data_IF_934867200481
#
_entry.id   IF_934867200481
#
_cell.length_a   1.000
_cell.length_b   1.000
_cell.length_c   1.000
_cell.angle_alpha   90.00
_cell.angle_beta   90.00
_cell.angle_gamma   90.00
#
_symmetry.space_group_name_H-M   'P 1'
#
loop_
_entity.id
_entity.type
_entity.pdbx_description
1 polymer ?
#
# COMPACT_ATOMS: atom_id res chain seq x y z
N UNK A 1 3.99 -4.45 2.89
CA UNK A 1 4.63 -2.80 2.22
C UNK A 1 4.02 -1.78 3.08
N UNK A 2 4.82 -1.05 3.96
CA UNK A 2 4.63 0.01 4.78
C UNK A 2 3.58 1.47 4.39
N UNK A 3 3.00 2.27 4.37
CA UNK A 3 2.59 3.24 4.32
C UNK A 3 3.84 4.24 3.42
N UNK A 4 4.62 4.44 3.99
CA UNK A 4 6.00 5.21 3.35
C UNK A 4 6.60 4.31 2.15
N UNK A 5 6.17 3.24 2.00
CA UNK A 5 7.00 2.57 0.64
C UNK A 5 6.02 2.93 -0.66
N UNK A 6 4.65 3.17 -0.98
CA UNK A 6 3.62 3.85 -1.48
C UNK A 6 4.14 4.65 -2.16
N UNK A 7 4.31 6.14 -1.66
CA UNK A 7 4.39 7.41 -1.98
C UNK A 7 6.20 7.29 -2.81
N UNK A 8 7.15 6.47 -2.36
CA UNK A 8 8.26 6.35 -2.70
C UNK A 8 7.96 5.64 -4.29
N UNK A 9 7.22 5.32 -4.52
CA UNK A 9 6.71 4.11 -5.66
C UNK A 9 7.65 5.08 -7.27
N UNK A 10 6.90 6.09 -6.90
CA UNK A 10 7.58 7.41 -8.88
C UNK A 10 9.42 7.19 -8.24
N UNK A 11 9.72 7.08 -6.73
CA UNK A 11 11.11 6.98 -7.22
C UNK A 11 11.88 5.78 -7.42
N UNK A 12 11.08 4.30 -7.31
CA UNK A 12 11.85 3.40 -7.60
C UNK A 12 11.37 2.97 -9.25
N UNK A 13 10.35 3.35 -9.75
CA UNK A 13 9.92 3.36 -10.92
C UNK A 13 11.34 4.18 -12.04
N UNK A 14 11.02 5.57 -11.37
CA UNK A 14 11.95 6.03 -11.88
C UNK A 14 13.99 6.08 -12.14
N UNK A 15 14.03 5.16 -10.85
CA UNK A 15 15.72 4.51 -10.66
C UNK A 15 15.77 3.27 -12.08
N UNK A 16 14.72 2.23 -11.71
CA UNK A 16 14.29 1.68 -13.13
C UNK A 16 14.51 1.77 -13.97
N UNK A 17 14.32 3.10 -14.95
CA UNK A 17 14.78 3.28 -15.93
C UNK A 17 16.26 4.42 -16.24
N UNK A 18 16.64 5.26 -14.76
CA UNK A 18 17.86 6.11 -15.13
C UNK A 18 18.87 5.18 -15.08
N UNK A 19 20.04 5.91 -16.02
CA UNK A 19 21.50 5.10 -16.06
C UNK A 19 22.09 5.68 -14.74
N UNK A 20 23.02 4.62 -14.51
CA UNK A 20 24.12 4.95 -13.49
C UNK A 20 24.54 6.42 -13.07
N UNK A 21 25.20 6.73 -11.93
CA UNK A 21 25.70 8.17 -12.25
C UNK A 21 24.68 9.86 -13.01
N UNK A 22 23.55 9.39 -13.34
CA UNK A 22 22.62 10.07 -13.58
C UNK A 22 21.74 10.99 -12.26
N UNK A 23 21.87 12.07 -12.43
CA UNK A 23 21.30 12.91 -11.70
C UNK A 23 19.84 13.45 -11.92
N UNK A 24 18.55 12.74 -11.12
CA UNK A 24 17.05 12.31 -11.86
C UNK A 24 16.47 13.38 -10.73
N UNK A 25 15.23 14.34 -11.25
CA UNK A 25 14.47 14.71 -10.59
C UNK A 25 14.69 16.34 -11.57
N UNK A 26 13.48 17.39 -10.54
CA UNK A 26 12.74 17.41 -9.53
C UNK A 26 11.15 16.31 -10.13
N UNK A 27 11.26 14.99 -9.06
CA UNK A 27 9.89 14.57 -9.09
C UNK A 27 8.62 15.06 -7.63
N UNK A 28 7.55 15.48 -7.92
CA UNK A 28 6.71 15.74 -7.02
C UNK A 28 6.57 14.17 -6.76
N UNK A 29 6.37 13.86 -5.33
CA UNK A 29 5.91 12.81 -4.17
C UNK A 29 5.51 14.01 -2.91
N UNK A 30 3.86 12.85 -2.66
CA UNK A 30 3.23 13.33 -1.55
C UNK A 30 3.25 14.77 -1.54
N UNK A 31 3.30 15.96 -2.25
CA UNK A 31 3.69 16.96 -2.35
C UNK A 31 4.45 17.82 -2.04
N UNK A 32 5.57 17.03 -2.18
CA UNK A 32 6.64 17.42 -1.70
C UNK A 32 7.72 17.47 -3.34
N UNK A 33 9.24 17.90 -3.17
CA UNK A 33 9.71 17.22 -4.17
C UNK A 33 11.36 16.74 -4.03
N UNK A 34 11.23 15.56 -4.69
CA UNK A 34 12.79 14.74 -4.72
C UNK A 34 13.72 14.77 -5.86
N UNK A 35 15.00 15.14 -5.37
CA UNK A 35 15.88 14.44 -6.35
C UNK A 35 17.20 13.39 -6.04
N UNK A 36 17.51 12.77 -6.66
CA UNK A 36 18.42 11.78 -6.51
C UNK A 36 19.45 10.88 -7.41
N UNK A 37 20.11 10.74 -7.10
CA UNK A 37 21.46 10.15 -8.07
C UNK A 37 21.47 8.85 -8.07
N UNK A 38 21.27 7.93 -9.42
CA UNK A 38 21.59 6.13 -8.98
C UNK A 38 22.87 6.17 -8.93
N UNK A 39 23.35 5.52 -7.74
CA UNK A 39 24.98 5.59 -7.45
C UNK A 39 25.02 3.78 -8.75
N UNK A 40 24.10 2.68 -8.75
CA UNK A 40 24.25 2.14 -9.41
C UNK A 40 23.35 1.06 -9.57
N UNK A 41 23.25 -0.29 -10.28
CA UNK A 41 22.17 -0.52 -10.34
C UNK A 41 22.79 -2.15 -10.36
N UNK A 42 22.67 -3.18 -8.92
CA UNK A 42 22.53 -4.56 -8.62
C UNK A 42 21.47 -5.36 -9.51
N UNK A 43 22.40 -5.81 -11.01
CA UNK A 43 21.46 -6.99 -11.03
C UNK A 43 20.23 -7.68 -10.75
N UNK A 44 18.98 -8.00 -10.56
CA UNK A 44 18.32 -8.93 -9.89
C UNK A 44 19.51 -10.27 -9.42
N UNK A 45 19.64 -10.58 -8.28
CA UNK A 45 20.18 -11.66 -7.97
C UNK A 45 19.07 -12.75 -7.79
N UNK A 46 19.23 -13.49 -8.91
CA UNK A 46 18.70 -14.77 -8.95
C UNK A 46 18.36 -15.53 -7.38
N UNK A 47 17.50 -15.25 -6.50
CA UNK A 47 17.43 -15.50 -5.08
C UNK A 47 16.77 -17.37 -5.76
N UNK A 48 17.38 -18.11 -4.80
CA UNK A 48 16.74 -19.97 -4.99
C UNK A 48 15.56 -19.75 -4.79
N UNK A 49 14.62 -20.63 -4.78
CA UNK A 49 13.21 -21.01 -4.58
C UNK A 49 13.13 -21.32 -3.14
N UNK A 50 13.90 -21.74 -2.42
CA UNK A 50 14.12 -22.08 -0.63
C UNK A 50 14.01 -20.34 0.26
N UNK A 51 14.61 -19.64 -0.77
CA UNK A 51 15.47 -18.45 -0.15
C UNK A 51 13.96 -17.18 -0.24
N UNK A 52 13.04 -17.59 -1.28
CA UNK A 52 11.99 -16.30 -1.65
C UNK A 52 10.55 -17.45 -0.62
N UNK A 53 10.71 -18.42 -1.08
CA UNK A 53 9.60 -19.52 -0.76
C UNK A 53 8.59 -19.24 0.32
N UNK A 54 9.35 -18.90 1.29
CA UNK A 54 8.79 -18.13 2.65
C UNK A 54 7.96 -17.22 2.88
N UNK A 55 8.63 -16.35 1.84
CA UNK A 55 8.10 -14.59 1.31
C UNK A 55 6.56 -15.11 0.65
N UNK A 56 6.86 -15.98 -0.47
CA UNK A 56 5.33 -16.07 -1.13
C UNK A 56 4.50 -17.07 -1.08
N UNK A 57 4.57 -18.23 0.28
CA UNK A 57 3.70 -18.42 0.98
C UNK A 57 3.09 -17.87 1.95
N UNK A 58 3.59 -16.71 2.65
CA UNK A 58 3.19 -15.86 3.16
C UNK A 58 2.37 -14.71 2.55
N UNK A 59 3.01 -14.33 1.30
CA UNK A 59 1.83 -13.69 0.47
C UNK A 59 0.44 -14.18 0.34
N UNK A 60 0.60 -15.86 -0.44
CA UNK A 60 -0.39 -16.64 -0.67
C UNK A 60 -1.45 -16.18 0.65
N UNK A 61 -0.72 -16.68 1.77
CA UNK A 61 -1.84 -16.75 3.26
C UNK A 61 -2.58 -15.63 2.95
N UNK A 62 -1.84 -14.73 2.69
CA UNK A 62 -2.53 -13.06 3.37
C UNK A 62 -3.48 -12.82 2.62
N UNK A 63 -3.64 -13.08 1.60
CA UNK A 63 -4.04 -12.77 -0.04
C UNK A 63 -5.25 -13.50 0.71
N UNK A 64 -5.54 -14.77 0.85
CA UNK A 64 -6.49 -15.64 1.19
C UNK A 64 -7.12 -15.22 2.76
N UNK A 65 -6.56 -14.87 3.77
CA UNK A 65 -6.68 -14.34 4.93
C UNK A 65 -7.93 -13.11 5.01
N UNK A 66 -7.25 -12.12 3.64
CA UNK A 66 -7.99 -11.00 3.21
C UNK A 66 -9.55 -11.32 2.64
N UNK A 67 -9.52 -12.39 1.89
CA UNK A 67 -10.17 -12.95 0.88
C UNK A 67 -11.60 -13.23 1.96
N UNK A 68 -11.35 -14.35 2.41
CA UNK A 68 -12.02 -15.05 3.41
C UNK A 68 -13.07 -14.04 4.81
N UNK A 69 -11.85 -12.74 5.23
CA UNK A 69 -12.27 -11.62 6.20
C UNK A 69 -13.14 -11.29 5.69
N UNK A 70 -12.88 -10.48 4.40
CA UNK A 70 -14.20 -10.04 3.62
C UNK A 70 -15.47 -10.55 3.76
N UNK A 71 -15.36 -11.69 3.20
CA UNK A 71 -16.27 -12.22 2.91
C UNK A 71 -17.65 -13.23 4.28
N UNK A 72 -16.24 -12.89 4.74
CA UNK A 72 -17.29 -13.05 6.62
C UNK A 72 -17.63 -11.78 7.45
N UNK A 73 -17.02 -10.82 6.60
CA UNK A 73 -17.70 -9.85 7.39
C UNK A 73 -18.51 -8.97 6.28
N UNK A 74 -18.91 -9.53 5.50
CA UNK A 74 -20.23 -9.45 4.19
C UNK A 74 -21.62 -10.05 4.56
N UNK A 75 -20.92 -11.28 5.17
CA UNK A 75 -21.70 -12.65 5.73
C UNK A 75 -22.53 -11.65 7.32
N UNK A 76 -21.75 -11.51 7.74
CA UNK A 76 -22.18 -10.88 9.37
C UNK A 76 -23.12 -9.46 8.99
N UNK A 77 -22.97 -8.87 8.02
CA UNK A 77 -23.47 -7.86 8.15
C UNK A 77 -24.94 -8.14 6.95
N UNK A 78 -25.00 -8.77 6.28
CA UNK A 78 -26.59 -9.43 5.89
C UNK A 78 -26.89 -9.95 7.45
N UNK A 79 -26.16 -10.65 7.92
CA UNK A 79 -26.89 -12.16 8.76
C UNK A 79 -27.65 -10.96 9.80
N UNK A 80 -27.20 -10.00 10.63
CA UNK A 80 -27.73 -8.95 11.15
C UNK A 80 -27.96 -7.87 10.81
N UNK A 81 -28.44 -7.36 9.60
CA UNK A 81 -29.08 -6.31 8.87
C UNK A 81 -29.86 -5.42 9.79
N UNK A 82 -30.72 -6.65 10.01
CA UNK A 82 -32.13 -5.89 10.57
C UNK A 82 -32.10 -5.65 12.23
N UNK A 83 -31.05 -5.76 12.92
CA UNK A 83 -30.25 -5.52 14.22
C UNK A 83 -29.49 -4.67 14.45
N UNK A 84 -29.00 -3.90 12.95
CA UNK A 84 -27.91 -3.12 13.21
C UNK A 84 -29.19 -1.69 13.33
N UNK A 85 -29.14 -0.70 13.85
CA UNK A 85 -29.31 0.65 14.13
C UNK A 85 -28.42 1.69 13.56
N UNK A 86 -28.33 2.32 13.06
CA UNK A 86 -27.31 2.91 12.48
C UNK A 86 -27.95 4.51 12.52
N UNK A 87 -26.81 5.81 13.10
CA UNK A 87 -27.16 6.92 13.55
C UNK A 87 -26.39 7.92 12.83
N UNK A 88 -26.90 8.31 12.08
CA UNK A 88 -26.03 8.76 10.31
C UNK A 88 -25.73 10.19 10.69
N UNK A 89 -27.01 10.82 11.51
CA UNK A 89 -26.48 12.33 12.21
C UNK A 89 -25.20 12.82 13.38
N UNK A 90 -25.11 11.38 14.10
CA UNK A 90 -23.92 11.35 14.70
C UNK A 90 -22.38 11.48 13.64
N UNK A 91 -22.75 10.34 12.65
CA UNK A 91 -21.77 9.61 11.89
C UNK A 91 -20.85 10.76 11.28
N UNK A 92 -22.22 11.96 10.81
CA UNK A 92 -22.10 13.08 9.62
C UNK A 92 -21.05 14.07 10.47
N UNK A 93 -21.46 14.31 12.03
CA UNK A 93 -20.96 15.28 12.46
C UNK A 93 -19.68 15.23 12.73
N UNK A 94 -19.74 13.97 13.32
CA UNK A 94 -17.66 13.31 13.26
C UNK A 94 -17.07 13.65 12.14
N UNK A 95 -17.50 13.70 10.98
CA UNK A 95 -16.67 13.60 9.64
C UNK A 95 -16.45 15.43 9.35
N UNK A 96 -17.75 16.14 9.50
CA UNK A 96 -17.37 17.27 9.36
C UNK A 96 -16.51 17.87 10.92
N UNK A 97 -16.53 17.67 11.72
CA UNK A 97 -15.70 17.91 13.31
C UNK A 97 -13.89 17.81 12.33
N UNK A 98 -13.80 16.70 12.28
CA UNK A 98 -12.46 16.65 11.63
C UNK A 98 -12.09 17.37 10.16
N UNK A 99 -13.03 17.52 9.06
CA UNK A 99 -12.42 18.40 8.19
C UNK A 99 -12.65 19.70 8.61
N UNK A 100 -12.74 20.32 9.71
CA UNK A 100 -12.87 21.99 10.47
C UNK A 100 -11.61 22.12 11.19
N UNK A 101 -10.43 21.53 10.81
CA UNK A 101 -9.35 21.64 11.33
C UNK A 101 -7.82 21.66 10.53
#
# INVERSE_FOLDING_TARGET
MHAIDRDLAPLYDRAQSAVPEELVGPLEIGGNYSIFKLVGKEGARTKSFEQVEPAIRLGIRKKRETELFEAFMEDLHSHYSEQVVWFDDNIKAVAESRNSL
#
